data_IF_794147231287
#
_entry.id   IF_794147231287
#
_cell.length_a   1.000
_cell.length_b   1.000
_cell.length_c   1.000
_cell.angle_alpha   90.00
_cell.angle_beta   90.00
_cell.angle_gamma   90.00
#
_symmetry.space_group_name_H-M   'P 1'
#
loop_
_entity.id
_entity.type
_entity.pdbx_description
1 polymer ?
#
# COMPACT_ATOMS: atom_id res chain seq x y z
N UNK A 1 23.13 -22.90 29.97
CA UNK A 1 22.40 -23.46 29.00
C UNK A 1 23.14 -23.22 28.03
N UNK A 2 23.81 -24.29 27.12
CA UNK A 2 25.01 -23.96 26.45
C UNK A 2 23.80 -24.42 25.02
N UNK A 3 24.09 -23.13 23.95
CA UNK A 3 23.44 -23.53 22.82
C UNK A 3 24.71 -23.62 22.11
N UNK A 4 24.57 -24.81 20.81
CA UNK A 4 25.14 -24.95 20.06
C UNK A 4 24.89 -23.94 18.87
N UNK A 5 26.60 -23.90 19.16
CA UNK A 5 27.03 -22.89 17.27
C UNK A 5 27.35 -23.58 16.36
N UNK A 6 26.50 -24.53 15.59
CA UNK A 6 27.03 -24.86 14.23
C UNK A 6 25.96 -24.63 12.69
N UNK A 7 26.20 -23.49 12.37
CA UNK A 7 25.52 -23.48 11.45
C UNK A 7 25.69 -23.91 10.33
N UNK A 8 25.97 -25.06 10.08
CA UNK A 8 26.57 -25.45 8.98
C UNK A 8 26.29 -26.93 8.42
N UNK A 9 24.70 -26.77 8.78
CA UNK A 9 23.93 -28.25 7.81
C UNK A 9 22.89 -27.11 7.46
N UNK A 10 22.56 -27.79 6.08
CA UNK A 10 21.48 -26.90 5.48
C UNK A 10 19.87 -27.44 6.17
N UNK A 11 19.64 -28.74 6.77
CA UNK A 11 18.86 -28.76 7.88
C UNK A 11 18.96 -28.13 8.96
N UNK A 12 19.64 -27.56 9.79
CA UNK A 12 20.10 -26.70 10.95
C UNK A 12 19.73 -25.01 10.77
N UNK A 13 19.99 -24.92 9.41
CA UNK A 13 19.51 -23.19 9.03
C UNK A 13 18.08 -23.10 9.19
N UNK A 14 17.36 -24.20 8.44
CA UNK A 14 16.30 -23.29 8.57
C UNK A 14 15.38 -23.45 9.66
N UNK A 15 15.79 -24.42 10.64
CA UNK A 15 15.22 -24.84 12.02
C UNK A 15 15.76 -23.58 12.77
N UNK A 16 17.07 -23.17 12.68
CA UNK A 16 17.70 -21.64 13.32
C UNK A 16 17.03 -20.76 12.81
N UNK A 17 16.61 -20.41 11.60
CA UNK A 17 15.94 -19.18 10.57
C UNK A 17 14.63 -19.52 11.22
N UNK A 18 13.86 -20.56 11.32
CA UNK A 18 12.38 -20.49 12.20
C UNK A 18 12.30 -20.41 13.53
N UNK A 19 13.37 -20.16 14.49
CA UNK A 19 13.44 -20.09 15.70
C UNK A 19 13.56 -18.69 15.44
N UNK A 20 14.39 -17.96 15.17
CA UNK A 20 14.79 -16.66 15.04
C UNK A 20 13.62 -15.72 14.63
N UNK A 21 12.87 -16.32 13.81
CA UNK A 21 11.39 -15.75 12.83
C UNK A 21 10.54 -15.56 13.85
N UNK A 22 10.24 -16.94 14.62
CA UNK A 22 9.43 -17.19 16.02
C UNK A 22 9.50 -16.45 16.69
N UNK A 23 10.43 -15.65 17.40
CA UNK A 23 10.60 -14.44 17.76
C UNK A 23 10.35 -13.01 17.46
N UNK A 24 10.20 -12.64 16.33
CA UNK A 24 9.60 -12.00 15.34
C UNK A 24 8.48 -11.91 15.67
N UNK A 25 7.41 -12.62 15.87
CA UNK A 25 5.78 -12.77 15.57
C UNK A 25 5.34 -12.33 16.75
N UNK A 26 6.48 -12.30 18.45
CA UNK A 26 6.46 -11.40 19.67
C UNK A 26 6.22 -10.06 19.33
N UNK A 27 6.87 -9.15 18.04
CA UNK A 27 6.91 -8.15 18.24
C UNK A 27 5.56 -7.55 17.83
N UNK A 28 5.47 -6.64 17.98
CA UNK A 28 3.95 -5.72 17.76
C UNK A 28 4.31 -5.25 15.87
N UNK A 29 3.53 -5.76 15.01
CA UNK A 29 3.64 -5.81 13.38
C UNK A 29 2.88 -4.50 13.22
N UNK A 30 4.09 -3.15 12.43
CA UNK A 30 3.43 -1.65 12.34
C UNK A 30 1.95 -1.91 11.40
N UNK A 31 1.03 -1.13 11.24
CA UNK A 31 0.42 -1.44 10.02
C UNK A 31 1.33 -0.74 8.67
N UNK A 32 0.93 -1.42 7.74
CA UNK A 32 2.09 -1.33 6.36
C UNK A 32 1.71 -0.11 5.86
N UNK A 33 2.55 0.75 5.93
CA UNK A 33 2.22 1.96 5.44
C UNK A 33 4.02 2.06 4.50
N UNK A 34 3.48 3.60 3.79
CA UNK A 34 4.80 4.27 3.20
C UNK A 34 6.10 4.60 4.81
N UNK A 35 5.57 4.88 5.25
CA UNK A 35 5.97 5.50 6.88
C UNK A 35 6.91 4.31 6.88
N UNK A 36 6.34 3.55 7.57
CA UNK A 36 7.04 1.98 8.31
C UNK A 36 7.94 1.46 7.51
N UNK A 37 7.38 1.19 6.25
CA UNK A 37 8.30 1.05 5.10
C UNK A 37 9.83 1.41 5.94
N UNK A 38 9.77 3.13 4.78
CA UNK A 38 11.04 4.01 5.19
C UNK A 38 11.61 3.86 6.18
N UNK A 39 10.81 3.89 7.61
CA UNK A 39 11.59 3.51 8.37
C UNK A 39 12.51 2.57 9.02
N UNK A 40 11.67 1.15 8.45
CA UNK A 40 12.25 -0.15 8.59
C UNK A 40 13.85 0.24 7.77
N UNK A 41 14.07 0.50 6.49
CA UNK A 41 14.68 1.11 5.79
C UNK A 41 15.71 2.01 6.33
N UNK A 42 15.50 2.66 6.87
CA UNK A 42 16.30 3.74 7.67
C UNK A 42 17.25 3.03 8.83
N UNK A 43 16.31 2.06 9.76
CA UNK A 43 16.87 1.53 10.70
C UNK A 43 18.07 0.46 10.41
N UNK A 44 17.52 -0.76 8.96
CA UNK A 44 18.44 -1.09 8.35
C UNK A 44 19.98 -0.30 8.00
N UNK A 45 19.76 0.59 7.67
CA UNK A 45 20.85 1.35 6.87
C UNK A 45 22.03 2.03 8.19
N UNK A 46 21.17 2.69 9.42
CA UNK A 46 21.32 3.11 10.57
C UNK A 46 22.43 1.90 11.41
N UNK A 47 21.93 0.64 11.11
CA UNK A 47 22.32 -0.63 11.83
C UNK A 47 23.46 -1.50 11.07
N UNK A 48 23.72 -0.77 10.11
CA UNK A 48 25.26 -1.20 9.31
C UNK A 48 26.07 -0.52 9.94
N UNK A 49 27.37 -1.33 9.92
CA UNK A 49 28.56 -0.76 10.36
C UNK A 49 29.83 -0.85 9.34
N UNK A 50 30.46 -0.07 9.04
CA UNK A 50 31.65 0.22 8.24
C UNK A 50 32.88 -0.18 9.54
N UNK A 51 34.19 -0.93 8.64
CA UNK A 51 35.17 -1.00 9.44
C UNK A 51 36.08 -0.53 8.17
N UNK A 52 37.22 -0.11 8.34
CA UNK A 52 38.65 0.03 7.41
C UNK A 52 39.28 -1.03 7.75
N UNK A 53 39.53 -2.15 6.91
CA UNK A 53 40.36 -3.09 6.97
C UNK A 53 41.28 -2.58 6.18
N UNK A 54 42.73 -3.31 6.94
CA UNK A 54 43.69 -3.03 6.34
C UNK A 54 44.33 -3.19 4.81
N UNK A 55 42.96 -4.07 4.27
CA UNK A 55 43.40 -4.27 2.92
C UNK A 55 41.95 -4.17 1.70
N UNK A 56 40.59 -3.46 2.17
CA UNK A 56 39.63 -3.40 2.29
C UNK A 56 38.68 -2.38 3.09
N UNK A 57 38.07 -1.51 2.83
CA UNK A 57 36.80 -1.31 3.42
C UNK A 57 35.51 -2.26 3.33
N UNK A 58 34.70 -2.61 4.53
CA UNK A 58 33.81 -4.01 4.52
C UNK A 58 32.38 -2.94 5.55
N UNK A 59 31.38 -3.19 4.80
CA UNK A 59 30.37 -3.06 5.38
C UNK A 59 29.62 -4.26 5.66
N UNK A 60 29.16 -3.94 6.86
CA UNK A 60 28.25 -5.36 7.71
C UNK A 60 27.21 -5.35 8.27
N UNK A 61 25.87 -6.22 8.72
CA UNK A 61 25.26 -5.83 9.61
C UNK A 61 25.42 -7.53 10.46
N UNK A 62 25.27 -6.56 12.15
CA UNK A 62 25.80 -7.74 13.35
C UNK A 62 27.27 -7.45 13.61
N UNK A 63 27.52 -8.59 14.32
CA UNK A 63 28.74 -8.43 15.01
C UNK A 63 30.05 -9.28 13.97
N UNK A 64 30.61 -8.58 13.67
CA UNK A 64 31.45 -9.41 12.83
C UNK A 64 33.27 -9.77 13.91
N UNK A 65 34.19 -10.93 13.44
CA UNK A 65 35.01 -11.52 14.39
C UNK A 65 36.16 -10.89 14.39
N UNK A 66 36.71 -9.36 14.96
CA UNK A 66 37.96 -8.62 14.80
C UNK A 66 38.39 -8.24 13.68
N UNK A 67 39.10 -8.34 13.19
CA UNK A 67 39.42 -7.41 11.48
C UNK A 67 39.36 -8.12 10.15
N UNK A 68 38.63 -9.05 10.25
CA UNK A 68 38.72 -10.46 9.42
C UNK A 68 36.87 -10.24 9.08
N UNK A 69 36.53 -9.32 8.63
CA UNK A 69 35.19 -9.15 8.21
C UNK A 69 34.28 -10.25 8.67
N UNK A 70 33.05 -10.87 7.52
CA UNK A 70 31.98 -11.59 8.57
C UNK A 70 32.47 -12.95 8.10
N UNK A 71 33.39 -13.58 9.27
CA UNK A 71 33.99 -14.87 8.87
C UNK A 71 33.63 -15.93 10.09
N UNK A 72 34.16 -17.23 9.13
CA UNK A 72 33.43 -18.08 9.73
C UNK A 72 33.40 -18.87 11.57
N UNK A 73 33.87 -18.32 12.08
CA UNK A 73 34.42 -18.23 13.52
C UNK A 73 33.10 -18.32 14.41
N UNK A 74 32.75 -19.03 15.44
CA UNK A 74 32.64 -19.15 16.48
C UNK A 74 31.69 -17.93 17.29
N UNK A 75 32.42 -16.74 17.28
CA UNK A 75 32.24 -15.79 18.29
C UNK A 75 31.99 -14.37 17.26
N UNK A 76 31.42 -14.28 15.97
CA UNK A 76 30.82 -13.53 14.96
C UNK A 76 29.55 -13.87 14.70
N UNK A 77 28.39 -12.80 14.28
CA UNK A 77 27.66 -12.67 13.46
C UNK A 77 27.21 -12.15 13.02
N UNK A 78 27.49 -11.99 11.58
CA UNK A 78 27.54 -11.16 10.59
C UNK A 78 26.81 -11.13 8.89
N UNK A 79 26.00 -10.06 8.41
CA UNK A 79 25.77 -9.90 7.03
C UNK A 79 26.53 -9.43 6.49
N UNK A 80 27.95 -10.19 5.26
CA UNK A 80 28.66 -8.89 4.92
C UNK A 80 28.08 -8.13 3.44
N UNK A 81 27.63 -7.01 3.49
CA UNK A 81 26.83 -6.15 2.41
C UNK A 81 27.97 -5.34 1.66
N UNK A 82 29.54 -5.65 1.89
CA UNK A 82 30.28 -4.44 1.29
C UNK A 82 30.37 -4.32 -0.36
N UNK A 83 29.84 -5.31 -0.96
CA UNK A 83 29.71 -5.59 -2.75
C UNK A 83 28.58 -5.03 -3.38
N UNK A 84 27.32 -5.01 -2.19
CA UNK A 84 26.34 -4.64 -2.15
C UNK A 84 25.65 -3.36 -1.70
N UNK A 85 26.69 -2.59 -1.17
CA UNK A 85 26.79 -1.20 -1.21
C UNK A 85 27.37 -0.13 -1.83
N UNK A 86 29.01 -0.90 -1.83
CA UNK A 86 29.90 -0.09 -2.57
C UNK A 86 28.94 -0.15 -3.99
N UNK A 87 28.53 1.24 -4.52
CA UNK A 87 28.09 1.42 -5.58
C UNK A 87 29.01 1.07 -7.21
N UNK A 88 28.36 0.40 -7.65
CA UNK A 88 29.05 0.12 -9.24
C UNK A 88 28.65 0.91 -9.92
N UNK A 89 27.76 1.82 -10.21
CA UNK A 89 27.89 2.68 -10.81
C UNK A 89 27.27 4.24 -10.04
N UNK A 90 27.16 5.12 -10.45
CA UNK A 90 26.65 6.78 -10.11
C UNK A 90 25.03 6.44 -10.54
N UNK A 91 24.31 6.62 -8.99
CA UNK A 91 22.88 6.68 -9.03
C UNK A 91 22.29 5.15 -8.52
N UNK A 92 23.44 3.82 -8.20
CA UNK A 92 22.65 2.82 -7.76
C UNK A 92 22.95 3.11 -6.27
N UNK A 93 22.63 3.56 -5.18
CA UNK A 93 23.00 3.85 -3.75
C UNK A 93 23.02 1.93 -3.10
N UNK A 94 22.81 1.22 -4.00
CA UNK A 94 22.81 -0.22 -3.11
C UNK A 94 22.27 -1.39 -4.14
N UNK A 95 22.51 -2.80 -4.32
CA UNK A 95 22.11 -3.70 -5.35
C UNK A 95 21.68 -4.61 -4.49
N UNK A 96 21.11 -4.42 -3.16
CA UNK A 96 20.20 -5.15 -2.73
C UNK A 96 18.90 -5.91 -2.81
N UNK A 97 18.59 -6.61 -3.68
CA UNK A 97 17.23 -6.64 -4.39
C UNK A 97 16.35 -6.28 -3.32
N UNK A 98 15.97 -7.21 -1.76
CA UNK A 98 15.36 -6.97 -0.68
C UNK A 98 14.94 -5.26 -0.73
N UNK A 99 15.96 -4.72 -0.51
CA UNK A 99 16.17 -3.25 -0.55
C UNK A 99 14.96 -2.50 -1.30
N UNK A 100 15.28 -3.04 -2.69
CA UNK A 100 15.06 -2.03 -3.85
C UNK A 100 13.41 -2.64 -3.90
N UNK A 101 13.09 -4.05 -3.58
CA UNK A 101 11.74 -4.03 -3.50
C UNK A 101 11.00 -3.18 -2.60
N UNK A 102 11.38 -3.04 -1.29
CA UNK A 102 11.17 -2.52 -0.18
C UNK A 102 10.62 -0.91 -0.29
N UNK A 103 11.91 -0.59 -1.41
CA UNK A 103 11.47 1.23 -1.73
C UNK A 103 10.14 1.19 -2.41
N UNK A 104 10.28 0.32 -3.49
CA UNK A 104 9.31 0.25 -4.38
C UNK A 104 7.98 0.00 -3.78
N UNK A 105 8.16 -0.82 -3.04
CA UNK A 105 6.58 -1.19 -1.76
C UNK A 105 6.14 0.15 -0.94
N UNK A 106 7.03 0.99 -0.78
CA UNK A 106 6.35 2.18 -0.08
C UNK A 106 6.48 3.30 -1.06
N UNK A 107 6.74 3.15 -2.13
CA UNK A 107 6.44 4.18 -3.01
C UNK A 107 4.79 3.88 -3.61
N UNK A 108 4.65 2.65 -3.58
CA UNK A 108 2.90 2.38 -4.38
C UNK A 108 2.18 2.44 -3.10
N UNK A 109 2.42 2.58 -2.10
CA UNK A 109 1.16 2.60 -0.61
C UNK A 109 1.62 4.31 -0.66
N UNK A 110 2.59 4.71 -1.04
CA UNK A 110 2.27 6.46 -0.75
C UNK A 110 1.34 7.15 -2.16
N UNK A 111 1.21 6.43 -3.27
CA UNK A 111 0.69 6.88 -4.28
C UNK A 111 -1.05 6.20 -3.99
N UNK A 112 -0.77 5.14 -3.63
CA UNK A 112 -2.41 4.45 -2.76
C UNK A 112 -3.21 5.40 -2.01
N UNK A 113 -1.68 6.49 -0.80
CA UNK A 113 -2.54 7.01 0.16
C UNK A 113 -3.00 8.35 -0.69
N UNK A 114 -1.77 8.81 -1.24
CA UNK A 114 -2.77 9.88 -2.28
C UNK A 114 -3.75 9.88 -2.90
N UNK A 115 -3.89 8.67 -3.65
CA UNK A 115 -5.17 8.33 -4.41
C UNK A 115 -6.55 8.56 -3.80
N UNK A 116 -6.38 7.67 -2.12
CA UNK A 116 -7.33 8.14 -1.54
C UNK A 116 -7.81 9.52 -0.75
N UNK A 117 -6.69 10.14 -0.92
CA UNK A 117 -7.20 11.88 -0.38
C UNK A 117 -7.43 11.98 -1.56
N UNK A 118 -7.43 11.91 -2.89
CA UNK A 118 -8.00 12.73 -3.96
C UNK A 118 -9.31 12.07 -3.85
N UNK A 119 -9.86 10.87 -4.57
CA UNK A 119 -11.08 10.39 -3.84
C UNK A 119 -12.09 10.76 -2.40
N UNK A 120 -11.58 11.13 -1.70
CA UNK A 120 -12.41 11.95 -0.39
C UNK A 120 -12.54 13.42 -1.07
N UNK A 121 -11.31 14.04 -0.91
CA UNK A 121 -11.77 15.35 -1.82
C UNK A 121 -12.56 16.13 -2.44
N UNK A 122 -12.55 14.79 -3.92
CA UNK A 122 -13.72 14.40 -4.91
C UNK A 122 -15.04 14.57 -4.64
N UNK A 123 -15.00 13.23 -3.52
CA UNK A 123 -16.57 13.10 -3.14
C UNK A 123 -17.24 14.09 -1.53
N UNK A 124 -15.97 14.79 -1.11
CA UNK A 124 -16.73 16.20 -0.13
C UNK A 124 -17.20 17.02 -1.45
N UNK A 125 -16.56 17.32 -2.53
CA UNK A 125 -16.34 18.56 -3.67
C UNK A 125 -17.86 18.00 -4.27
N UNK A 126 -18.67 16.64 -4.64
CA UNK A 126 -19.81 16.64 -4.99
C UNK A 126 -21.08 16.54 -3.77
N UNK A 127 -20.76 16.48 -2.56
CA UNK A 127 -21.36 16.54 -2.02
C UNK A 127 -22.18 17.82 -1.61
N UNK A 128 -20.98 18.95 -1.51
CA UNK A 128 -21.01 20.56 -1.21
C UNK A 128 -21.72 20.56 -3.00
N UNK A 129 -21.66 20.54 -3.52
CA UNK A 129 -22.10 21.02 -4.77
C UNK A 129 -23.45 20.41 -4.77
N UNK A 130 -24.16 19.27 -4.28
CA UNK A 130 -25.31 18.30 -4.69
C UNK A 130 -25.94 19.62 -3.34
N UNK A 131 -25.60 20.22 -1.72
CA UNK A 131 -26.07 20.95 -1.09
C UNK A 131 -26.75 22.06 -1.35
N UNK A 132 -25.29 22.71 -2.65
CA UNK A 132 -25.74 24.33 -3.44
C UNK A 132 -26.81 24.24 -4.10
N UNK A 133 -26.53 23.00 -4.80
CA UNK A 133 -27.59 22.98 -5.85
C UNK A 133 -29.37 22.77 -5.48
N UNK A 134 -29.85 22.05 -4.71
CA UNK A 134 -30.91 22.12 -3.75
C UNK A 134 -31.21 22.87 -2.97
N UNK A 135 -29.95 23.98 -2.15
CA UNK A 135 -30.43 25.31 -1.82
C UNK A 135 -30.79 26.33 -2.58
N UNK A 136 -30.25 26.73 -3.82
CA UNK A 136 -30.15 27.19 -4.76
C UNK A 136 -31.82 26.80 -5.66
N UNK A 137 -32.05 25.47 -5.82
CA UNK A 137 -33.76 24.98 -6.49
C UNK A 137 -34.76 25.37 -5.46
N UNK A 138 -34.41 25.09 -4.17
CA UNK A 138 -35.30 25.95 -3.02
C UNK A 138 -35.69 27.43 -3.00
N UNK A 139 -34.42 28.48 -2.97
CA UNK A 139 -34.74 29.93 -3.01
C UNK A 139 -35.30 30.24 -4.66
N UNK A 140 -35.39 29.60 -5.46
CA UNK A 140 -35.80 30.04 -6.85
C UNK A 140 -37.68 29.13 -7.12
N UNK A 141 -38.01 28.54 -5.88
CA UNK A 141 -39.39 28.25 -5.53
C UNK A 141 -39.74 28.85 -4.92
N UNK A 142 -38.90 28.92 -4.09
CA UNK A 142 -39.92 30.58 -3.05
C UNK A 142 -40.47 31.80 -3.94
N UNK A 143 -39.20 31.59 -5.07
CA UNK A 143 -39.59 33.10 -5.90
C UNK A 143 -40.64 32.89 -6.94
N UNK A 144 -40.63 31.57 -7.46
CA UNK A 144 -41.64 31.43 -8.32
C UNK A 144 -43.21 31.46 -7.66
N UNK A 145 -42.88 31.04 -6.36
CA UNK A 145 -44.66 31.54 -5.45
C UNK A 145 -44.84 33.08 -5.28
N UNK A 146 -43.68 34.03 -5.43
CA UNK A 146 -43.75 35.27 -5.29
C UNK A 146 -44.03 36.14 -7.30
N UNK A 147 -43.90 35.01 -8.16
CA UNK A 147 -44.24 35.68 -9.07
C UNK A 147 -45.43 35.16 -9.69
N UNK A 148 -46.22 34.20 -9.15
CA UNK A 148 -47.47 33.22 -9.54
C UNK A 148 -48.71 34.47 -9.18
N UNK A 149 -48.44 35.23 -8.00
CA UNK A 149 -49.29 36.58 -7.95
C UNK A 149 -49.62 37.69 -9.39
N UNK A 150 -48.72 37.16 -10.41
CA UNK A 150 -48.82 37.88 -11.43
C UNK A 150 -48.80 37.11 -12.58
N UNK A 151 -49.68 35.81 -12.92
CA UNK A 151 -49.73 35.63 -14.28
C UNK A 151 -50.70 33.98 -14.33
N UNK A 152 -51.83 34.08 -15.27
CA UNK A 152 -52.63 32.94 -15.13
C UNK A 152 -52.13 31.47 -15.46
N UNK A 153 -52.66 30.53 -15.26
CA UNK A 153 -52.35 28.70 -15.36
C UNK A 153 -51.93 28.32 -16.81
N UNK A 154 -50.53 28.06 -17.20
CA UNK A 154 -50.73 27.26 -18.71
C UNK A 154 -49.98 25.91 -18.29
N UNK A 155 -50.82 24.81 -18.55
CA UNK A 155 -50.77 23.27 -19.21
C UNK A 155 -49.18 23.10 -18.88
N UNK A 156 -49.38 21.81 -18.06
CA UNK A 156 -47.99 21.01 -18.29
C UNK A 156 -47.44 20.55 -19.96
N UNK A 157 -46.58 20.49 -20.71
CA UNK A 157 -46.04 20.83 -21.48
C UNK A 157 -45.21 19.64 -21.78
N UNK A 158 -45.70 18.37 -22.81
CA UNK A 158 -45.44 16.92 -22.70
C UNK A 158 -43.60 16.48 -22.64
N UNK A 159 -43.04 17.96 -23.27
CA UNK A 159 -41.43 18.32 -22.88
C UNK A 159 -41.30 17.83 -21.68
N UNK A 160 -41.43 17.83 -20.81
CA UNK A 160 -41.28 17.38 -18.83
C UNK A 160 -41.59 15.98 -18.70
N UNK A 161 -42.37 15.39 -18.78
CA UNK A 161 -42.91 13.84 -19.06
C UNK A 161 -41.29 13.06 -19.82
N UNK A 162 -40.78 13.41 -20.94
CA UNK A 162 -40.18 13.00 -21.83
C UNK A 162 -39.11 13.43 -20.59
N UNK A 163 -38.02 14.23 -20.11
CA UNK A 163 -36.58 14.52 -19.72
C UNK A 163 -36.90 13.55 -18.42
N UNK A 164 -38.34 13.53 -18.06
CA UNK A 164 -38.41 12.14 -16.23
C UNK A 164 -38.21 10.65 -16.74
N UNK A 165 -38.70 10.44 -18.35
CA UNK A 165 -38.22 9.09 -18.92
C UNK A 165 -36.83 8.64 -19.28
N UNK A 166 -36.37 9.97 -19.39
CA UNK A 166 -34.76 9.75 -20.20
C UNK A 166 -34.04 9.40 -18.84
N UNK A 167 -34.07 10.13 -17.65
CA UNK A 167 -33.47 10.22 -16.59
C UNK A 167 -34.13 8.74 -15.56
N UNK A 168 -34.97 8.06 -16.13
CA UNK A 168 -35.51 7.19 -15.47
C UNK A 168 -34.38 5.93 -16.45
N UNK A 169 -34.48 6.10 -17.70
CA UNK A 169 -33.09 5.11 -17.90
C UNK A 169 -32.13 4.90 -18.14
N UNK A 170 -31.58 6.20 -17.38
CA UNK A 170 -30.00 6.33 -17.51
C UNK A 170 -30.01 5.88 -16.52
N UNK A 171 -30.50 6.37 -15.20
CA UNK A 171 -30.57 5.75 -13.59
C UNK A 171 -30.50 4.13 -13.80
N UNK A 172 -31.51 3.48 -14.64
CA UNK A 172 -31.56 2.20 -14.61
C UNK A 172 -30.00 1.25 -15.62
N UNK A 173 -29.59 2.02 -16.40
CA UNK A 173 -28.25 1.61 -17.19
C UNK A 173 -27.26 1.68 -15.80
N UNK A 174 -27.28 2.87 -15.25
CA UNK A 174 -25.90 2.91 -14.12
C UNK A 174 -26.23 1.72 -12.99
N UNK A 175 -27.45 1.74 -13.00
CA UNK A 175 -27.87 0.68 -11.39
C UNK A 175 -27.16 -1.00 -12.20
N UNK A 176 -27.37 -1.59 -13.04
CA UNK A 176 -27.19 -2.54 -13.63
C UNK A 176 -25.79 -2.38 -14.24
N UNK A 177 -25.02 -1.43 -14.40
CA UNK A 177 -23.52 -1.53 -14.84
C UNK A 177 -22.79 -1.64 -13.37
N UNK A 178 -23.61 -1.32 -12.17
CA UNK A 178 -22.70 -1.04 -10.78
C UNK A 178 -23.14 -2.41 -10.06
N UNK A 179 -23.93 -3.24 -10.39
CA UNK A 179 -24.45 -4.52 -10.08
C UNK A 179 -23.72 -5.61 -10.81
N UNK A 180 -23.31 -5.54 -11.88
CA UNK A 180 -22.37 -6.64 -12.95
C UNK A 180 -20.86 -6.21 -11.98
N UNK A 181 -20.59 -4.67 -12.30
CA UNK A 181 -19.26 -4.56 -11.25
C UNK A 181 -19.00 -5.27 -10.02
N UNK A 182 -19.83 -5.42 -9.28
CA UNK A 182 -19.89 -5.98 -7.92
C UNK A 182 -20.06 -7.74 -8.32
N UNK A 183 -20.53 -8.11 -8.87
CA UNK A 183 -20.54 -9.17 -9.20
C UNK A 183 -18.95 -9.37 -9.47
N UNK A 184 -18.46 -8.96 -10.50
CA UNK A 184 -17.40 -9.22 -11.06
C UNK A 184 -16.12 -9.07 -10.08
N UNK A 185 -15.91 -7.95 -9.43
CA UNK A 185 -15.12 -7.97 -8.14
C UNK A 185 -15.41 -9.25 -7.26
N UNK A 186 -16.76 -9.85 -6.94
CA UNK A 186 -16.71 -10.84 -5.70
C UNK A 186 -16.24 -12.35 -6.45
N UNK A 187 -16.26 -12.10 -8.13
CA UNK A 187 -15.85 -13.83 -8.77
C UNK A 187 -14.18 -13.39 -8.45
N UNK A 188 -13.78 -12.36 -8.78
CA UNK A 188 -12.16 -12.03 -8.58
C UNK A 188 -11.47 -12.23 -7.09
N UNK A 189 -12.68 -11.92 -5.92
CA UNK A 189 -12.43 -12.29 -4.81
C UNK A 189 -11.81 -13.59 -4.44
N UNK A 190 -13.25 -14.69 -5.05
CA UNK A 190 -13.47 -15.72 -4.87
C UNK A 190 -12.43 -16.26 -5.48
N UNK A 191 -11.97 -16.03 -7.12
CA UNK A 191 -10.66 -16.48 -7.63
C UNK A 191 -9.32 -16.51 -6.68
N UNK A 192 -9.10 -15.18 -6.46
CA UNK A 192 -7.97 -14.53 -5.35
C UNK A 192 -7.34 -16.06 -4.10
N UNK A 193 -8.88 -15.82 -3.77
CA UNK A 193 -9.14 -17.17 -2.41
C UNK A 193 -8.92 -17.93 -2.55
N UNK A 194 -9.50 -19.01 -3.84
CA UNK A 194 -9.25 -20.31 -4.43
C UNK A 194 -7.67 -20.53 -4.93
N UNK A 195 -7.13 -19.72 -5.25
CA UNK A 195 -5.67 -19.84 -5.36
C UNK A 195 -4.58 -19.85 -4.07
N UNK A 196 -4.95 -18.58 -3.49
CA UNK A 196 -4.40 -19.17 -1.97
C UNK A 196 -4.21 -20.28 -1.32
N UNK A 197 -5.62 -20.62 -1.32
CA UNK A 197 -5.85 -22.04 -0.76
C UNK A 197 -5.17 -23.29 -1.08
N UNK A 198 -4.80 -23.15 -2.55
CA UNK A 198 -4.24 -23.80 -3.54
C UNK A 198 -2.57 -24.15 -3.13
N UNK A 199 -2.04 -23.09 -2.41
CA UNK A 199 -0.60 -22.97 -2.21
C UNK A 199 -0.22 -23.67 -0.48
N UNK A 200 -1.14 -24.26 -0.38
CA UNK A 200 -0.88 -24.96 1.05
C UNK A 200 -1.71 -26.53 1.44
N UNK A 201 -1.34 -27.12 -0.13
CA UNK A 201 -1.49 -28.56 0.10
C UNK A 201 -0.34 -29.23 -0.84
N UNK A 202 1.29 -29.32 -0.75
CA UNK A 202 2.23 -29.71 -1.38
C UNK A 202 3.24 -29.83 -0.07
#
# INVERSE_FOLDING_TARGET
>A
MSGQTSWKTAGTITAAADIIVSKCKEKAIPRLTSIAINEGIAQFVSALQSHRGDTADAVHLGKANGNAGCGNGAAGACVDYTEKITAKQPGNANDIDWYEHMERAAAVLAAVDQARREVRDAQQKLEELKEESLTLYATLQINDDLLIQSQTPTIPTQMEKKKEEDAKKECNKIEKRNRLHRKHKMQMKSRSKRTQGKVHIE
#
